data_IF_321498028800
#
_entry.id   IF_321498028800
#
_cell.length_a   1.000
_cell.length_b   1.000
_cell.length_c   1.000
_cell.angle_alpha   90.00
_cell.angle_beta   90.00
_cell.angle_gamma   90.00
#
_symmetry.space_group_name_H-M   'P 1'
#
loop_
_entity.id
_entity.type
_entity.pdbx_description
1 polymer ?
#
# COMPACT_ATOMS: atom_id res chain seq x y z
N UNK A 1 -5.08 1.57 -0.09
CA UNK A 1 -4.27 1.05 0.80
C UNK A 1 -3.00 2.19 0.77
N UNK A 2 -3.70 2.87 1.83
CA UNK A 2 -2.50 4.34 2.08
C UNK A 2 -1.36 3.69 2.82
N UNK A 3 0.00 3.93 2.06
CA UNK A 3 1.20 4.18 2.43
C UNK A 3 2.21 5.23 3.16
N UNK A 4 1.56 6.15 3.96
CA UNK A 4 1.87 7.65 4.45
C UNK A 4 3.22 6.91 5.00
N UNK A 5 2.94 5.48 5.69
CA UNK A 5 4.43 5.70 6.79
C UNK A 5 5.77 4.96 6.02
N UNK A 6 5.67 4.45 4.84
CA UNK A 6 6.16 3.90 3.77
C UNK A 6 7.14 4.85 3.00
N UNK A 7 8.42 4.61 2.53
CA UNK A 7 9.14 5.15 1.64
C UNK A 7 9.28 4.99 -0.07
N UNK A 8 9.64 3.78 -0.25
CA UNK A 8 9.50 3.07 -1.54
C UNK A 8 9.78 1.74 -1.78
N UNK A 9 8.96 0.77 -2.29
CA UNK A 9 8.76 -0.03 -2.12
C UNK A 9 7.83 -1.06 -3.51
N UNK A 10 7.05 -2.30 -3.02
CA UNK A 10 6.12 -2.94 -3.69
C UNK A 10 5.36 -3.23 -2.31
N UNK A 11 3.49 -3.76 -2.11
CA UNK A 11 2.83 -3.98 -1.95
C UNK A 11 2.34 -5.32 -2.35
N UNK A 12 1.84 -6.06 -1.71
CA UNK A 12 0.95 -7.40 -1.87
C UNK A 12 -0.16 -7.49 -1.08
N UNK A 13 -1.29 -8.45 -1.26
CA UNK A 13 -2.28 -8.58 -0.13
C UNK A 13 -2.51 -10.22 -1.16
N UNK A 14 -2.78 -11.48 -0.20
CA UNK A 14 -3.02 -12.35 -0.36
C UNK A 14 -1.73 -13.12 -1.42
N UNK A 15 -0.52 -12.47 -2.00
CA UNK A 15 0.02 -12.98 -2.84
C UNK A 15 -0.27 -12.28 -4.27
N UNK A 16 -1.30 -11.28 -3.93
CA UNK A 16 -1.49 -10.54 -5.19
C UNK A 16 -0.81 -9.09 -5.20
N UNK A 17 0.24 -8.67 -6.46
CA UNK A 17 1.09 -7.62 -6.69
C UNK A 17 -0.06 -6.76 -6.57
N UNK A 18 0.22 -5.47 -5.59
CA UNK A 18 -0.87 -4.12 -5.77
C UNK A 18 -0.19 -3.13 -6.72
N UNK A 19 1.13 -3.28 -6.82
CA UNK A 19 2.40 -2.71 -7.33
C UNK A 19 3.37 -2.00 -6.67
N UNK A 20 4.02 -1.04 -7.34
CA UNK A 20 5.05 -0.10 -6.30
C UNK A 20 4.23 0.83 -5.92
N UNK A 21 4.65 1.70 -5.06
CA UNK A 21 4.85 2.72 -4.43
C UNK A 21 5.95 3.46 -4.25
N UNK A 22 5.82 4.88 -3.71
CA UNK A 22 6.77 5.49 -3.57
C UNK A 22 6.13 7.15 -2.99
N UNK A 23 6.62 7.81 -1.84
CA UNK A 23 6.25 8.83 -1.50
C UNK A 23 6.84 10.30 -1.95
N UNK A 24 7.39 9.71 -3.27
CA UNK A 24 7.66 11.41 -3.65
C UNK A 24 6.63 11.31 -4.34
N UNK A 25 5.37 10.55 -4.33
CA UNK A 25 4.10 10.61 -5.23
C UNK A 25 4.04 10.89 -6.57
N UNK A 26 3.04 11.76 -7.36
CA UNK A 26 1.38 12.21 -6.54
C UNK A 26 0.67 11.30 -6.20
N UNK A 27 1.57 9.81 -6.10
CA UNK A 27 0.23 8.68 -5.98
C UNK A 27 0.33 8.53 -4.33
N UNK A 28 -0.47 8.31 -3.67
CA UNK A 28 -0.23 8.25 -1.80
C UNK A 28 -1.22 6.83 -1.62
N UNK A 29 -1.73 6.18 -2.19
CA UNK A 29 -2.50 4.80 -2.18
C UNK A 29 -2.53 3.85 -3.06
N UNK A 30 -2.50 3.04 -2.93
CA UNK A 30 -2.62 1.70 -3.92
C UNK A 30 -4.13 1.05 -4.10
N UNK A 31 -5.03 0.90 -5.22
CA UNK A 31 -5.75 0.37 -5.12
C UNK A 31 -6.12 -1.34 -4.53
N UNK A 32 -7.34 -1.21 -3.91
CA UNK A 32 -6.76 -3.03 -3.58
C UNK A 32 -8.35 -3.58 -4.12
N UNK A 33 -8.09 -3.99 -5.64
CA UNK A 33 -8.87 -5.22 -5.92
C UNK A 33 -10.38 -5.80 -5.06
N UNK A 34 -11.36 -5.27 -5.33
CA UNK A 34 -12.42 -6.15 -4.48
C UNK A 34 -12.20 -7.83 -4.15
N UNK A 35 -12.34 -8.14 -5.63
CA UNK A 35 -12.10 -9.70 -5.45
C UNK A 35 -10.62 -10.53 -4.99
N UNK A 36 -9.70 -10.17 -4.53
CA UNK A 36 -8.49 -10.20 -3.57
C UNK A 36 -9.10 -10.23 -2.31
N UNK A 37 -9.74 -9.52 -1.52
CA UNK A 37 -10.14 -9.53 -0.15
C UNK A 37 -10.80 -10.95 0.33
N UNK A 38 -10.66 -11.37 1.25
CA UNK A 38 -10.79 -12.11 2.17
C UNK A 38 -11.47 -11.67 3.46
N UNK A 39 -12.01 -12.81 4.15
CA UNK A 39 -12.17 -12.82 5.67
C UNK A 39 -11.28 -12.30 6.48
N UNK A 40 -9.98 -12.61 6.41
CA UNK A 40 -8.35 -13.26 6.84
C UNK A 40 -7.82 -12.19 5.46
N UNK A 41 -7.03 -11.53 5.53
CA UNK A 41 -5.90 -10.98 4.85
C UNK A 41 -4.69 -11.39 5.81
N UNK A 42 -3.49 -11.10 4.62
CA UNK A 42 -2.18 -11.35 4.39
C UNK A 42 -1.49 -10.20 3.63
N UNK A 43 -0.77 -9.39 4.14
CA UNK A 43 -0.58 -8.04 4.01
C UNK A 43 0.75 -8.01 4.01
N UNK A 44 1.76 -7.97 2.79
CA UNK A 44 3.64 -8.01 2.80
C UNK A 44 3.69 -7.09 1.77
N UNK A 45 4.90 -6.20 2.42
CA UNK A 45 5.45 -4.98 1.96
C UNK A 45 6.50 -4.85 2.15
N UNK A 46 7.64 -4.86 0.65
CA UNK A 46 8.67 -5.15 0.54
C UNK A 46 8.75 -3.39 0.28
N UNK A 47 9.94 -2.85 2.00
CA UNK A 47 10.41 -1.48 1.67
C UNK A 47 12.06 -1.60 1.27
N UNK A 48 12.36 -0.74 0.64
CA UNK A 48 13.87 -0.78 0.19
C UNK A 48 14.31 0.29 0.66
N UNK A 49 13.68 1.24 1.40
CA UNK A 49 14.51 2.22 2.34
C UNK A 49 14.45 2.64 3.70
N UNK A 50 13.47 3.22 3.93
CA UNK A 50 12.99 3.14 5.59
C UNK A 50 11.57 3.66 6.23
N UNK A 51 10.41 3.28 6.96
CA UNK A 51 9.65 3.29 7.13
C UNK A 51 9.33 3.96 8.40
N UNK A 52 8.40 4.76 9.00
CA UNK A 52 8.18 4.95 10.26
C UNK A 52 7.70 4.21 11.27
N UNK A 53 6.59 3.31 10.83
CA UNK A 53 5.86 2.59 11.68
C UNK A 53 5.47 1.41 10.47
N UNK A 54 5.53 0.28 11.20
CA UNK A 54 5.03 -0.91 10.07
C UNK A 54 3.42 -0.82 10.05
N UNK A 55 2.61 0.10 9.81
CA UNK A 55 1.23 0.19 10.06
C UNK A 55 0.84 0.67 8.59
N UNK A 56 -0.13 0.29 7.91
CA UNK A 56 -0.69 0.29 6.62
C UNK A 56 -2.38 0.75 6.74
N UNK A 57 -2.91 1.76 6.07
CA UNK A 57 -4.29 1.98 6.30
C UNK A 57 -5.14 1.49 4.93
N UNK A 58 -6.24 0.58 4.88
CA UNK A 58 -7.41 0.95 4.17
C UNK A 58 -8.00 1.91 4.46
N UNK A 59 -8.49 2.46 2.62
CA UNK A 59 -9.53 3.78 2.76
C UNK A 59 -10.49 3.41 1.64
N UNK A 60 -11.60 4.02 1.57
CA UNK A 60 -12.66 4.16 0.59
C UNK A 60 -12.25 5.00 -0.47
N UNK A 61 -11.47 6.19 0.02
CA UNK A 61 -10.88 6.97 -1.30
C UNK A 61 -9.48 6.73 -1.33
N UNK A 62 -8.89 7.19 -2.76
CA UNK A 62 -8.00 7.41 -3.39
C UNK A 62 -7.27 8.55 -2.96
N UNK A 63 -6.05 8.57 -2.78
CA UNK A 63 -4.91 9.90 -2.22
C UNK A 63 -4.26 10.64 -3.03
N UNK A 64 -4.01 11.19 -3.58
CA UNK A 64 -2.87 12.10 -4.35
C UNK A 64 -2.50 13.67 -3.81
N UNK A 65 -1.17 13.97 -4.40
CA UNK A 65 -0.90 14.97 -3.91
C UNK A 65 -1.10 15.60 -4.83
N UNK A 66 -1.92 17.04 -4.04
CA UNK A 66 -3.05 18.10 -5.43
C UNK A 66 -1.76 18.80 -6.10
#
# INVERSE_FOLDING_TARGET
MDFGGFTKGCIFINGFALGRYWNIGPQRTLYVPGPVVHEQNEIVIFELEHYERPEIRITDSAKWDK
#
